data_IF_924004058073
#
_entry.id   IF_924004058073
#
_cell.length_a   1.000
_cell.length_b   1.000
_cell.length_c   1.000
_cell.angle_alpha   90.00
_cell.angle_beta   90.00
_cell.angle_gamma   90.00
#
_symmetry.space_group_name_H-M   'P 1'
#
loop_
_entity.id
_entity.type
_entity.pdbx_description
1 polymer ?
#
# COMPACT_ATOMS: atom_id res chain seq x y z
N UNK A 1 -3.15 50.89 -27.29
CA UNK A 1 -1.55 51.04 -27.25
C UNK A 1 -1.46 51.34 -25.74
N UNK A 2 -1.27 50.22 -24.72
CA UNK A 2 0.11 50.69 -23.38
C UNK A 2 0.74 49.38 -22.88
N UNK A 3 1.88 49.36 -23.38
CA UNK A 3 2.39 48.48 -22.22
C UNK A 3 3.01 49.01 -21.11
N UNK A 4 2.95 48.23 -20.10
CA UNK A 4 4.35 48.45 -18.40
C UNK A 4 4.06 47.19 -17.64
N UNK A 5 5.43 47.15 -17.73
CA UNK A 5 5.74 46.18 -16.87
C UNK A 5 5.62 46.21 -15.61
N UNK A 6 5.90 44.70 -14.86
CA UNK A 6 6.23 44.93 -13.43
C UNK A 6 6.87 43.34 -13.27
N UNK A 7 8.00 43.51 -13.18
CA UNK A 7 9.04 42.03 -12.70
C UNK A 7 8.99 42.17 -11.08
N UNK A 8 9.28 40.98 -10.42
CA UNK A 8 9.32 40.64 -9.23
C UNK A 8 8.33 39.98 -8.57
N UNK A 9 8.85 38.38 -8.56
CA UNK A 9 9.13 37.68 -6.98
C UNK A 9 9.70 36.42 -6.96
N UNK A 10 11.05 36.72 -7.03
CA UNK A 10 11.80 34.73 -6.65
C UNK A 10 11.47 34.74 -5.18
N UNK A 11 10.71 34.02 -4.78
CA UNK A 11 11.16 33.60 -3.00
C UNK A 11 11.34 31.98 -3.45
N UNK A 12 12.55 31.89 -3.68
CA UNK A 12 12.91 30.11 -3.24
C UNK A 12 13.81 30.30 -2.09
N UNK A 13 12.47 29.94 -0.91
CA UNK A 13 13.10 29.34 0.18
C UNK A 13 13.92 28.40 0.26
N UNK A 14 14.87 28.16 0.62
CA UNK A 14 15.53 27.03 0.78
C UNK A 14 15.51 26.33 2.54
N UNK A 15 14.34 25.89 2.22
CA UNK A 15 14.09 24.72 3.60
C UNK A 15 15.12 23.85 4.18
N UNK A 16 16.21 24.12 4.40
CA UNK A 16 17.24 22.81 4.81
C UNK A 16 16.43 22.03 5.87
N UNK A 17 15.32 20.87 5.37
CA UNK A 17 15.29 19.88 6.13
C UNK A 17 16.64 19.02 7.17
N UNK A 18 17.30 19.34 7.97
CA UNK A 18 17.79 18.23 8.60
C UNK A 18 17.27 17.23 9.29
N UNK A 19 17.22 16.27 8.16
CA UNK A 19 16.43 14.87 8.73
C UNK A 19 17.93 14.27 9.52
N UNK A 20 18.08 14.27 10.99
CA UNK A 20 18.74 13.35 11.54
C UNK A 20 17.99 12.01 11.34
N UNK A 21 18.85 11.45 10.14
CA UNK A 21 17.72 9.38 10.03
C UNK A 21 18.92 9.05 11.11
N UNK A 22 18.00 8.70 12.14
CA UNK A 22 17.89 7.30 13.28
C UNK A 22 19.01 6.29 11.87
N UNK A 23 20.12 5.86 12.77
CA UNK A 23 20.21 4.61 12.21
C UNK A 23 18.96 3.33 11.67
N UNK A 24 19.08 3.00 10.64
CA UNK A 24 17.59 1.86 10.69
C UNK A 24 18.75 0.88 10.82
N UNK A 25 18.40 0.35 12.01
CA UNK A 25 18.79 -0.92 12.20
C UNK A 25 18.83 -2.08 11.16
N UNK A 26 19.38 -2.52 10.57
CA UNK A 26 18.85 -4.38 9.45
C UNK A 26 17.95 -5.11 10.54
N UNK A 27 16.93 -4.75 11.08
CA UNK A 27 16.29 -6.18 10.81
C UNK A 27 14.95 -6.03 9.84
N UNK A 28 15.07 -7.24 8.91
CA UNK A 28 14.24 -7.15 8.56
C UNK A 28 13.04 -7.37 9.23
N UNK A 29 12.05 -6.35 9.29
CA UNK A 29 11.49 -6.19 9.80
C UNK A 29 10.21 -7.67 9.61
N UNK A 30 10.25 -8.07 10.88
CA UNK A 30 9.49 -8.85 10.98
C UNK A 30 7.71 -8.35 10.64
N UNK A 31 7.32 -8.66 9.26
CA UNK A 31 5.51 -8.48 9.13
C UNK A 31 5.18 -8.18 10.27
N UNK A 32 4.04 -7.79 10.97
CA UNK A 32 3.07 -7.94 11.97
C UNK A 32 2.06 -9.32 11.39
N UNK A 33 2.00 -10.06 12.19
CA UNK A 33 0.84 -11.35 11.89
C UNK A 33 -0.19 -10.78 11.28
N UNK A 34 -0.90 -9.71 11.50
CA UNK A 34 -2.13 -9.43 11.04
C UNK A 34 -1.56 -8.98 9.11
N UNK A 35 -0.88 -8.57 9.02
CA UNK A 35 -0.23 -8.35 7.98
C UNK A 35 0.01 -9.87 7.04
N UNK A 36 1.05 -10.60 7.74
CA UNK A 36 1.20 -11.92 6.80
C UNK A 36 -0.59 -12.54 6.75
N UNK A 37 -1.29 -12.19 7.43
CA UNK A 37 -2.62 -13.17 7.55
C UNK A 37 -3.38 -12.52 6.17
N UNK A 38 -3.15 -11.17 6.11
CA UNK A 38 -3.83 -10.34 5.44
C UNK A 38 -3.43 -10.82 3.79
N UNK A 39 -2.39 -10.64 3.32
CA UNK A 39 -1.52 -10.99 2.48
C UNK A 39 -1.43 -12.41 2.35
N UNK A 40 -1.68 -13.65 3.30
CA UNK A 40 -1.92 -15.04 2.62
C UNK A 40 -3.02 -14.98 2.18
N UNK A 41 -4.36 -14.57 2.84
CA UNK A 41 -5.66 -14.63 2.18
C UNK A 41 -5.72 -14.05 0.83
N UNK A 42 -5.46 -12.91 0.39
CA UNK A 42 -5.27 -12.33 -0.43
C UNK A 42 -4.90 -13.32 -1.59
N UNK A 43 -3.49 -14.00 -1.07
CA UNK A 43 -2.51 -14.68 -2.01
C UNK A 43 -3.66 -16.22 -2.38
N UNK A 44 -3.87 -16.19 -1.66
CA UNK A 44 -4.94 -17.48 -1.95
C UNK A 44 -6.22 -17.15 -2.86
N UNK A 45 -6.81 -16.23 -2.66
CA UNK A 45 -7.72 -15.66 -3.74
C UNK A 45 -7.19 -15.51 -4.86
N UNK A 46 -6.09 -14.76 -5.04
CA UNK A 46 -5.39 -14.54 -6.30
C UNK A 46 -4.87 -16.29 -7.08
N UNK A 47 -4.59 -16.91 -6.56
CA UNK A 47 -4.30 -17.89 -6.41
C UNK A 47 -5.65 -19.04 -7.52
N UNK A 48 -6.70 -18.75 -6.73
CA UNK A 48 -8.33 -19.59 -7.36
C UNK A 48 -8.76 -18.20 -8.33
N UNK A 49 -8.10 -17.22 -8.51
CA UNK A 49 -8.91 -16.60 -9.92
C UNK A 49 -7.69 -16.91 -11.00
N UNK A 50 -6.36 -17.07 -10.48
CA UNK A 50 -5.62 -17.69 -11.86
C UNK A 50 -6.06 -19.19 -12.53
N UNK A 51 -6.78 -19.48 -11.63
CA UNK A 51 -7.43 -21.10 -12.64
C UNK A 51 -8.53 -21.01 -13.10
N UNK A 52 -9.32 -19.54 -13.38
CA UNK A 52 -10.45 -19.48 -13.55
C UNK A 52 -10.12 -18.82 -15.16
N UNK A 53 -10.79 -18.86 -16.24
CA UNK A 53 -10.32 -19.17 -17.85
C UNK A 53 -11.00 -16.93 -17.92
N UNK A 54 -10.04 -16.69 -18.40
CA UNK A 54 -10.60 -14.81 -18.74
C UNK A 54 -10.05 -14.31 -17.58
N UNK A 55 -8.97 -14.71 -16.83
CA UNK A 55 -8.77 -13.66 -15.30
C UNK A 55 -7.22 -12.79 -15.72
N UNK A 56 -6.12 -13.86 -16.38
CA UNK A 56 -4.87 -13.80 -15.70
C UNK A 56 -4.66 -12.48 -15.87
N UNK A 57 -4.59 -11.74 -17.08
CA UNK A 57 -4.86 -10.11 -17.25
C UNK A 57 -5.02 -9.23 -16.27
N UNK A 58 -5.83 -9.76 -15.11
CA UNK A 58 -6.64 -9.00 -14.40
C UNK A 58 -6.15 -9.58 -12.82
N UNK A 59 -5.90 -10.87 -12.90
CA UNK A 59 -5.07 -11.62 -12.20
C UNK A 59 -3.52 -11.22 -11.79
N UNK A 60 -2.62 -10.64 -13.11
CA UNK A 60 -1.48 -10.42 -13.28
C UNK A 60 -1.17 -9.01 -12.54
N UNK A 61 -2.29 -7.55 -12.85
CA UNK A 61 -2.05 -6.59 -12.14
C UNK A 61 -2.50 -6.63 -10.89
N UNK A 62 -3.05 -7.20 -10.46
CA UNK A 62 -3.85 -7.40 -8.71
C UNK A 62 -2.25 -7.92 -8.09
N UNK A 63 -2.10 -9.06 -8.33
CA UNK A 63 -0.92 -10.06 -7.76
C UNK A 63 0.39 -8.84 -8.00
N UNK A 64 0.58 -8.10 -8.89
CA UNK A 64 1.50 -6.45 -8.89
C UNK A 64 1.33 -5.51 -8.09
N UNK A 65 0.29 -4.92 -7.48
CA UNK A 65 -0.49 -4.64 -6.59
C UNK A 65 -0.06 -4.43 -5.41
N UNK A 66 -0.16 -6.11 -5.18
CA UNK A 66 -0.24 -6.60 -3.74
C UNK A 66 1.03 -6.69 -3.75
N UNK A 67 2.35 -7.07 -4.53
CA UNK A 67 3.42 -6.82 -4.07
C UNK A 67 4.25 -5.51 -3.76
N UNK A 68 3.38 -4.41 -4.40
CA UNK A 68 3.71 -2.99 -4.54
C UNK A 68 3.36 -2.68 -2.78
N UNK A 69 2.40 -2.85 -2.69
CA UNK A 69 1.46 -2.60 -1.16
C UNK A 69 2.33 -3.51 -0.14
N UNK A 70 3.14 -5.02 -0.25
CA UNK A 70 3.93 -5.11 0.52
C UNK A 70 5.01 -4.40 0.84
N UNK A 71 5.93 -4.03 0.12
CA UNK A 71 6.50 -3.14 0.09
C UNK A 71 6.67 -2.01 0.68
N UNK A 72 5.42 -1.20 0.54
CA UNK A 72 5.03 -0.20 0.91
C UNK A 72 4.64 -0.18 2.53
N UNK A 73 4.40 -1.38 2.42
CA UNK A 73 3.94 -1.59 4.31
C UNK A 73 4.98 -1.89 4.98
N UNK A 74 6.34 -1.99 4.36
CA UNK A 74 7.77 -2.47 5.70
C UNK A 74 8.41 -1.16 5.36
N UNK A 75 7.99 -0.38 4.48
CA UNK A 75 8.41 1.14 4.84
C UNK A 75 7.70 2.23 5.77
N UNK A 76 6.71 1.68 6.31
CA UNK A 76 5.52 2.44 7.34
C UNK A 76 5.70 2.15 9.17
N UNK A 77 5.70 2.98 9.82
CA UNK A 77 6.17 2.60 10.84
C UNK A 77 4.91 1.67 11.70
N UNK A 78 5.63 0.53 12.44
CA UNK A 78 4.68 -0.65 12.85
C UNK A 78 3.68 -0.57 13.37
N UNK A 79 3.03 0.69 14.24
CA UNK A 79 1.90 1.05 14.48
C UNK A 79 0.59 1.16 13.38
N UNK A 80 0.90 1.56 12.89
CA UNK A 80 0.57 1.58 11.12
C UNK A 80 0.29 0.48 10.74
N UNK A 81 1.58 0.10 10.27
CA UNK A 81 1.23 -1.24 9.75
C UNK A 81 -0.33 -2.44 10.25
N UNK A 82 0.21 -2.08 11.47
CA UNK A 82 -1.13 -3.40 12.07
C UNK A 82 -2.04 -2.74 11.96
N UNK A 83 -2.02 -1.39 12.18
CA UNK A 83 -3.54 -0.72 11.99
C UNK A 83 -4.38 -1.11 10.24
N UNK A 84 -3.45 -1.03 9.29
CA UNK A 84 -3.55 -0.69 7.68
C UNK A 84 -4.07 -2.35 7.61
N UNK A 85 -3.38 -3.22 8.30
CA UNK A 85 -3.55 -4.55 8.17
C UNK A 85 -4.77 -5.12 8.50
N UNK A 86 -5.37 -4.58 9.98
CA UNK A 86 -6.49 -5.07 10.57
C UNK A 86 -7.96 -4.27 9.99
N UNK A 87 -7.61 -3.34 9.10
CA UNK A 87 -8.54 -2.68 8.32
C UNK A 87 -8.68 -3.70 6.99
N UNK A 88 -7.65 -3.99 7.04
CA UNK A 88 -7.66 -4.60 5.71
C UNK A 88 -8.29 -6.22 5.81
N UNK A 89 -8.32 -6.80 6.97
CA UNK A 89 -8.57 -8.54 7.45
C UNK A 89 -10.32 -7.98 7.16
N UNK A 90 -10.56 -6.94 8.33
CA UNK A 90 -11.89 -6.69 8.27
C UNK A 90 -12.76 -6.87 7.34
N UNK A 91 -12.38 -6.18 6.23
CA UNK A 91 -12.86 -5.55 5.08
C UNK A 91 -12.77 -6.95 4.03
N UNK A 92 -11.88 -7.33 4.29
CA UNK A 92 -11.78 -9.17 3.56
C UNK A 92 -12.79 -9.99 3.98
N UNK A 93 -12.93 -10.33 5.04
CA UNK A 93 -13.77 -11.05 6.33
C UNK A 93 -15.30 -10.47 5.74
N UNK A 94 -15.43 -9.01 5.29
CA UNK A 94 -16.40 -8.80 5.33
C UNK A 94 -17.27 -8.88 3.67
N UNK A 95 -16.50 -9.30 3.32
CA UNK A 95 -16.42 -9.21 1.56
C UNK A 95 -17.00 -10.95 1.24
N UNK A 96 -16.14 -11.58 2.19
CA UNK A 96 -16.15 -13.18 2.27
C UNK A 96 -17.32 -13.23 2.62
N UNK A 97 -17.79 -12.89 3.97
CA UNK A 97 -19.29 -13.08 4.30
C UNK A 97 -20.75 -12.64 3.06
N UNK A 98 -20.28 -11.28 2.24
CA UNK A 98 -21.67 -11.35 1.75
C UNK A 98 -21.29 -12.51 0.46
N UNK A 99 -20.70 -13.34 -0.30
CA UNK A 99 -20.20 -14.21 -0.96
C UNK A 99 -21.40 -15.39 -0.65
N UNK A 100 -20.67 -15.68 0.91
CA UNK A 100 -21.19 -17.02 1.42
C UNK A 100 -22.82 -17.00 2.13
N UNK A 101 -23.41 -15.84 1.92
CA UNK A 101 -24.66 -15.06 2.11
C UNK A 101 -25.56 -15.56 1.07
N UNK A 102 -24.96 -15.21 -0.39
CA UNK A 102 -25.63 -14.91 -1.67
C UNK A 102 -25.58 -16.40 -2.37
N UNK A 103 -25.14 -17.31 -1.61
CA UNK A 103 -24.99 -19.23 -2.59
C UNK A 103 -26.62 -20.06 -1.84
#
# INVERSE_FOLDING_TARGET
MKKICVIFTALFGSMALSTTAAPLTENKAALPQQCTLLFKETENLIAQAEKQPGTHTQVGKIKSKLNQSKQQILEMELATQQKSCDVGLARLNSMKSYTEETN
#
